data_IF_878131333495
#
_entry.id   IF_878131333495
#
_cell.length_a   1.000
_cell.length_b   1.000
_cell.length_c   1.000
_cell.angle_alpha   90.00
_cell.angle_beta   90.00
_cell.angle_gamma   90.00
#
_symmetry.space_group_name_H-M   'P 1'
#
loop_
_entity.id
_entity.type
_entity.pdbx_description
1 polymer ?
#
# COMPACT_ATOMS: atom_id res chain seq x y z
N UNK A 1 1.86 -5.47 -17.54
CA UNK A 1 3.21 -5.02 -16.56
C UNK A 1 4.03 -4.85 -17.36
N UNK A 2 4.65 -5.76 -18.43
CA UNK A 2 5.48 -5.72 -19.61
C UNK A 2 5.66 -4.66 -20.90
N UNK A 3 4.47 -4.03 -20.70
CA UNK A 3 4.34 -2.97 -22.15
C UNK A 3 4.54 -1.40 -21.26
N UNK A 4 5.01 -1.66 -19.88
CA UNK A 4 4.90 -0.61 -19.41
C UNK A 4 6.66 -0.48 -19.40
N UNK A 5 7.37 -1.06 -19.52
CA UNK A 5 8.87 -1.17 -19.02
C UNK A 5 9.74 -0.85 -20.61
N UNK A 6 9.50 -0.69 -21.61
CA UNK A 6 10.15 -0.12 -22.65
C UNK A 6 10.45 1.33 -23.20
N UNK A 7 9.27 2.12 -22.61
CA UNK A 7 9.75 3.83 -22.09
C UNK A 7 10.12 4.49 -21.03
N UNK A 8 11.11 3.73 -20.00
CA UNK A 8 11.52 4.23 -19.03
C UNK A 8 12.50 4.82 -19.43
N UNK A 9 12.81 6.51 -19.75
CA UNK A 9 14.02 6.62 -19.53
C UNK A 9 13.61 7.97 -18.59
N UNK A 10 14.67 8.26 -17.57
CA UNK A 10 14.83 8.65 -16.22
C UNK A 10 14.10 10.05 -16.26
N UNK A 11 13.26 10.62 -15.99
CA UNK A 11 12.76 11.66 -15.94
C UNK A 11 12.83 12.20 -13.89
N UNK A 12 13.77 12.57 -13.77
CA UNK A 12 13.81 13.59 -12.31
C UNK A 12 12.50 14.28 -11.84
N UNK A 13 12.26 14.52 -12.76
CA UNK A 13 10.88 15.40 -12.28
C UNK A 13 9.11 14.43 -11.74
N UNK A 14 9.10 13.09 -12.01
CA UNK A 14 8.40 12.31 -12.07
C UNK A 14 8.34 11.65 -10.58
N UNK A 15 7.27 11.72 -10.15
CA UNK A 15 7.05 11.08 -8.88
C UNK A 15 6.41 9.66 -8.47
N UNK A 16 5.75 9.42 -10.14
CA UNK A 16 5.31 7.63 -10.22
C UNK A 16 6.06 6.92 -9.56
N UNK A 17 6.30 6.13 -8.51
CA UNK A 17 7.85 5.59 -8.25
C UNK A 17 6.98 3.84 -8.94
N UNK A 18 7.96 3.47 -9.40
CA UNK A 18 8.23 2.11 -9.70
C UNK A 18 9.16 1.48 -9.21
N UNK A 19 8.84 -0.04 -8.92
CA UNK A 19 9.75 -0.52 -8.23
C UNK A 19 11.62 -0.14 -7.94
N UNK A 20 11.91 -0.01 -9.14
CA UNK A 20 13.41 0.42 -9.76
C UNK A 20 13.54 1.85 -9.98
N UNK A 21 12.46 2.65 -10.85
CA UNK A 21 12.26 3.63 -11.74
C UNK A 21 11.28 4.63 -11.46
N UNK A 22 11.74 5.69 -12.02
CA UNK A 22 10.36 6.94 -11.89
C UNK A 22 9.93 6.96 -13.63
N UNK A 23 8.25 7.07 -13.38
CA UNK A 23 7.85 6.93 -14.63
C UNK A 23 7.61 8.02 -15.67
N UNK A 24 8.51 8.54 -17.23
CA UNK A 24 8.37 9.28 -17.64
C UNK A 24 7.28 10.24 -17.86
N UNK A 25 6.19 10.49 -17.25
CA UNK A 25 4.94 11.14 -17.62
C UNK A 25 4.60 11.65 -16.84
N UNK A 26 3.52 12.54 -16.54
CA UNK A 26 2.70 13.01 -15.56
C UNK A 26 0.96 12.68 -15.84
N UNK A 27 0.29 12.38 -14.68
CA UNK A 27 -0.93 12.34 -15.41
C UNK A 27 -1.77 12.94 -16.16
N UNK A 28 -1.65 14.62 -15.97
CA UNK A 28 -1.91 15.82 -16.73
C UNK A 28 -1.29 15.20 -18.34
N UNK A 29 -0.36 14.71 -18.54
CA UNK A 29 0.27 14.65 -20.06
C UNK A 29 -0.34 13.23 -20.41
N UNK A 30 -0.81 12.46 -19.54
CA UNK A 30 -2.07 11.19 -19.95
C UNK A 30 -3.26 11.50 -20.29
N UNK A 31 -4.18 12.14 -19.37
CA UNK A 31 -5.23 12.70 -19.79
C UNK A 31 -5.69 13.64 -20.73
N UNK A 32 -4.52 14.65 -21.07
CA UNK A 32 -4.43 15.44 -22.33
C UNK A 32 -4.54 14.38 -23.54
N UNK A 33 -4.28 13.23 -23.51
CA UNK A 33 -3.67 12.39 -24.39
C UNK A 33 -5.13 11.22 -24.75
N UNK A 34 -5.37 10.89 -23.88
CA UNK A 34 -6.52 10.19 -23.77
C UNK A 34 -7.47 10.11 -22.32
N UNK A 35 -9.19 10.71 -22.77
CA UNK A 35 -9.82 11.29 -21.76
C UNK A 35 -10.47 9.87 -20.74
N UNK A 36 -9.79 8.38 -21.55
CA UNK A 36 -10.22 7.47 -20.79
C UNK A 36 -9.11 7.19 -19.34
N UNK A 37 -8.30 7.61 -19.27
CA UNK A 37 -7.14 7.66 -18.17
C UNK A 37 -7.80 7.61 -17.04
N UNK A 38 -9.09 8.68 -16.87
CA UNK A 38 -9.94 9.04 -15.83
C UNK A 38 -10.82 7.53 -15.29
N UNK A 39 -11.21 7.17 -16.37
CA UNK A 39 -12.32 5.75 -15.73
C UNK A 39 -11.43 4.49 -15.31
N UNK A 40 -10.32 4.48 -16.06
CA UNK A 40 -8.83 3.32 -15.47
C UNK A 40 -8.07 3.69 -15.08
N UNK A 41 -8.00 4.97 -13.97
CA UNK A 41 -7.49 4.72 -12.48
C UNK A 41 -8.42 4.38 -11.84
N UNK A 42 -9.71 4.96 -11.66
CA UNK A 42 -10.67 5.29 -10.87
C UNK A 42 -10.78 3.88 -10.40
N UNK A 43 -11.08 2.64 -11.58
CA UNK A 43 -11.13 0.79 -11.62
C UNK A 43 -9.48 0.38 -10.70
N UNK A 44 -8.53 0.92 -11.17
CA UNK A 44 -6.93 0.42 -10.37
C UNK A 44 -7.47 0.90 -9.24
N UNK A 45 -7.88 2.08 -8.59
CA UNK A 45 -7.79 2.50 -7.36
C UNK A 45 -9.02 1.22 -6.50
N UNK A 46 -10.01 1.12 -7.18
CA UNK A 46 -10.77 -0.45 -6.24
C UNK A 46 -10.31 -1.13 -6.25
N UNK A 47 -9.10 -1.87 -7.49
CA UNK A 47 -8.30 -3.17 -7.16
C UNK A 47 -7.64 -2.84 -6.44
N UNK A 48 -6.95 -1.60 -5.59
CA UNK A 48 -6.29 -1.46 -4.86
C UNK A 48 -7.09 -1.72 -3.32
N UNK A 49 -8.02 -1.17 -3.77
CA UNK A 49 -9.10 -1.71 -2.21
C UNK A 49 -9.17 -3.26 -1.77
N UNK A 50 -9.23 -4.10 -3.07
CA UNK A 50 -9.61 -5.51 -2.93
C UNK A 50 -8.04 -6.01 -2.33
N UNK A 51 -7.01 -5.72 -2.99
CA UNK A 51 -5.84 -6.03 -1.98
C UNK A 51 -5.49 -6.15 -0.64
N UNK A 52 -6.26 -5.06 0.03
CA UNK A 52 -5.70 -4.29 1.60
C UNK A 52 -6.69 -5.36 2.01
N UNK A 53 -8.41 -5.51 2.00
CA UNK A 53 -8.85 -6.46 2.32
C UNK A 53 -8.29 -7.73 2.13
N UNK A 54 -7.78 -8.10 1.08
CA UNK A 54 -7.22 -10.04 0.83
C UNK A 54 -5.79 -10.01 1.52
N UNK A 55 -5.22 -9.26 2.42
CA UNK A 55 -3.98 -8.61 3.23
C UNK A 55 -4.24 -9.16 4.68
N UNK A 56 -5.48 -8.22 4.82
CA UNK A 56 -6.14 -8.18 5.72
C UNK A 56 -6.72 -9.75 6.59
N UNK A 57 -7.36 -10.41 5.88
CA UNK A 57 -7.90 -11.49 6.11
C UNK A 57 -7.07 -12.50 6.69
N UNK A 58 -5.79 -12.68 6.34
CA UNK A 58 -4.51 -13.42 6.93
C UNK A 58 -3.98 -12.83 8.02
N UNK A 59 -4.08 -11.84 8.06
CA UNK A 59 -3.09 -10.97 9.30
C UNK A 59 -4.29 -11.37 10.68
N UNK A 60 -6.00 -10.91 10.42
CA UNK A 60 -6.51 -11.45 11.44
C UNK A 60 -6.52 -12.62 11.84
N UNK A 61 -6.69 -13.72 11.21
CA UNK A 61 -6.40 -15.39 11.51
C UNK A 61 -5.02 -15.09 11.89
N UNK A 62 -3.73 -15.51 11.45
CA UNK A 62 -2.78 -14.98 12.45
C UNK A 62 -2.83 -14.20 13.74
N UNK A 63 -3.10 -13.08 13.65
CA UNK A 63 -3.21 -12.55 14.90
C UNK A 63 -4.08 -13.26 16.17
N UNK A 64 -5.44 -13.87 15.79
CA UNK A 64 -6.22 -14.82 16.81
C UNK A 64 -5.70 -16.18 16.86
N UNK A 65 -4.85 -16.79 15.69
CA UNK A 65 -4.47 -18.48 15.98
C UNK A 65 -3.32 -18.61 16.61
N UNK A 66 -2.05 -17.26 15.86
CA UNK A 66 -0.94 -17.51 16.52
C UNK A 66 -0.30 -16.90 17.68
N UNK A 67 -0.67 -15.65 17.46
CA UNK A 67 -0.18 -14.41 18.34
C UNK A 67 -0.85 -14.80 19.98
N UNK A 68 -2.20 -15.48 19.88
CA UNK A 68 -2.61 -15.91 20.91
C UNK A 68 -2.04 -17.00 21.66
N UNK A 69 -1.43 -17.62 21.22
CA UNK A 69 -0.78 -18.93 21.31
C UNK A 69 0.79 -18.11 21.44
N UNK A 70 1.35 -17.20 22.00
CA UNK A 70 2.27 -16.61 22.51
C UNK A 70 3.52 -16.62 21.23
N UNK A 71 3.30 -17.17 20.22
CA UNK A 71 4.40 -17.54 19.51
C UNK A 71 5.12 -15.99 18.70
N UNK A 72 6.10 -15.85 19.41
CA UNK A 72 6.98 -14.23 19.20
C UNK A 72 7.30 -14.38 17.37
N UNK A 73 7.64 -15.16 16.29
CA UNK A 73 8.00 -14.49 15.20
C UNK A 73 6.80 -14.37 14.69
N UNK A 74 5.38 -14.75 14.98
CA UNK A 74 4.18 -13.66 14.27
C UNK A 74 3.86 -12.08 14.57
N UNK A 75 4.23 -11.37 15.81
CA UNK A 75 4.90 -10.33 16.20
C UNK A 75 5.65 -9.74 14.65
N UNK A 76 6.82 -10.34 14.86
CA UNK A 76 7.88 -9.72 14.08
C UNK A 76 7.27 -10.12 12.59
N UNK A 77 6.74 -10.89 12.09
CA UNK A 77 5.55 -11.09 10.45
C UNK A 77 4.80 -10.21 10.70
N UNK A 78 3.89 -9.44 11.22
CA UNK A 78 3.38 -8.65 11.63
C UNK A 78 3.74 -7.12 11.36
N UNK A 79 4.74 -7.26 11.91
CA UNK A 79 5.62 -5.62 11.85
C UNK A 79 6.20 -5.54 10.26
N UNK A 80 7.11 -6.79 9.64
CA UNK A 80 7.27 -7.02 8.65
C UNK A 80 6.14 -6.69 7.43
N UNK A 81 4.78 -7.20 7.78
CA UNK A 81 3.41 -7.13 7.15
C UNK A 81 3.08 -5.12 7.07
N UNK A 82 3.39 -4.41 8.49
CA UNK A 82 3.19 -2.90 8.50
C UNK A 82 4.27 -2.18 7.94
N UNK A 83 5.55 -2.36 8.13
CA UNK A 83 6.55 -1.82 6.80
C UNK A 83 6.09 -2.20 5.43
N UNK A 84 6.22 -3.22 5.14
CA UNK A 84 6.51 -3.75 3.89
C UNK A 84 4.73 -3.00 2.76
N UNK A 85 3.25 -3.50 3.52
CA UNK A 85 2.36 -3.65 2.62
C UNK A 85 1.82 -2.09 3.05
N UNK A 86 1.68 -1.55 4.44
CA UNK A 86 1.20 -0.72 4.86
C UNK A 86 1.78 0.58 5.03
N UNK A 87 3.07 0.74 4.67
CA UNK A 87 3.71 2.17 4.66
C UNK A 87 3.82 1.80 3.18
N UNK A 88 4.38 1.28 1.92
CA UNK A 88 4.05 1.48 0.97
C UNK A 88 2.68 1.94 0.21
N UNK A 89 1.71 0.88 0.58
CA UNK A 89 0.39 1.57 0.43
C UNK A 89 -0.24 2.76 0.57
N UNK A 90 0.17 2.99 1.91
CA UNK A 90 -0.13 4.70 2.27
C UNK A 90 0.71 5.83 1.33
N UNK A 91 1.98 5.54 1.17
CA UNK A 91 2.60 6.17 0.08
C UNK A 91 2.21 6.39 -0.99
N UNK A 92 1.90 4.79 -1.46
CA UNK A 92 1.10 5.32 -3.26
C UNK A 92 0.36 5.86 -3.22
N UNK A 93 -1.07 6.15 -2.17
CA UNK A 93 -2.34 6.53 -1.71
C UNK A 93 -1.82 8.12 -1.98
N UNK A 94 -1.45 8.22 -1.03
CA UNK A 94 -1.10 9.70 -0.68
C UNK A 94 0.02 10.37 -2.03
N UNK A 95 0.68 9.91 -2.48
CA UNK A 95 1.23 10.33 -3.77
C UNK A 95 0.14 10.38 -5.07
N UNK A 96 -0.73 9.56 -5.15
CA UNK A 96 -1.90 9.22 -5.76
C UNK A 96 -3.02 10.23 -5.86
N UNK A 97 -3.56 10.95 -4.38
CA UNK A 97 -3.98 11.80 -3.97
C UNK A 97 -3.50 13.41 -4.83
N UNK A 98 -1.80 13.78 -4.28
CA UNK A 98 -1.71 14.96 -4.87
C UNK A 98 -1.43 14.99 -6.23
N UNK A 99 -1.39 13.99 -7.06
CA UNK A 99 -0.95 13.92 -8.39
C UNK A 99 -2.28 13.94 -8.94
N UNK A 100 -3.43 13.60 -8.73
CA UNK A 100 -4.83 13.31 -9.33
C UNK A 100 -5.65 14.25 -8.51
N UNK A 101 -5.74 14.79 -7.39
CA UNK A 101 -6.75 15.33 -7.03
C UNK A 101 -7.99 14.32 -6.47
N UNK A 102 -7.83 12.92 -6.88
CA UNK A 102 -9.07 12.07 -6.26
C UNK A 102 -9.48 12.26 -5.07
N UNK A 103 -10.60 11.88 -4.48
CA UNK A 103 -10.70 11.25 -3.27
C UNK A 103 -9.65 10.44 -2.53
N UNK A 104 -8.39 10.78 -1.48
CA UNK A 104 -8.38 9.92 -1.04
C UNK A 104 -8.78 8.82 -0.01
N UNK A 105 -8.00 7.51 -0.60
CA UNK A 105 -8.61 6.20 -0.50
C UNK A 105 -7.81 6.11 0.88
N UNK A 106 -8.81 6.09 2.57
CA UNK A 106 -8.28 6.28 3.94
C UNK A 106 -8.25 4.62 3.99
N UNK A 107 -8.14 3.71 3.98
CA UNK A 107 -8.55 2.87 4.44
C UNK A 107 -6.84 2.22 4.60
N UNK A 108 -5.10 1.86 3.58
CA UNK A 108 -4.46 2.24 3.75
C UNK A 108 -3.99 2.31 5.23
N UNK A 109 -4.04 3.77 5.86
CA UNK A 109 -3.96 4.74 6.84
C UNK A 109 -4.43 4.20 8.07
N UNK A 110 -5.83 3.57 7.28
CA UNK A 110 -6.24 2.82 9.05
C UNK A 110 -5.90 1.23 9.48
N UNK A 111 -5.50 0.50 8.19
CA UNK A 111 -4.87 -0.74 8.41
C UNK A 111 -3.49 -0.20 9.07
N UNK A 112 -2.80 1.00 8.63
CA UNK A 112 -1.50 1.11 9.38
C UNK A 112 -1.76 1.47 10.66
N UNK A 113 -2.35 2.16 11.56
CA UNK A 113 -2.64 2.81 12.23
C UNK A 113 -3.24 1.67 13.43
N UNK A 114 -4.08 1.10 12.98
CA UNK A 114 -4.61 -0.20 13.65
C UNK A 114 -3.72 -1.09 14.19
N UNK A 115 -3.09 -1.73 13.05
CA UNK A 115 -2.15 -2.43 12.98
C UNK A 115 -0.73 -1.79 13.81
N UNK A 116 -0.03 -0.81 13.77
CA UNK A 116 0.61 -0.15 14.56
C UNK A 116 0.45 0.02 16.18
N UNK A 117 -1.14 -0.08 16.49
CA UNK A 117 -2.32 -0.14 17.52
C UNK A 117 -1.70 -1.68 18.36
N UNK A 118 -1.93 -2.43 17.52
CA UNK A 118 -1.74 -4.27 17.85
C UNK A 118 -0.30 -4.28 18.06
N UNK A 119 0.36 -3.84 17.77
CA UNK A 119 1.90 -4.53 17.57
C UNK A 119 2.32 -3.99 19.07
N UNK A 120 2.26 -2.45 19.18
CA UNK A 120 2.24 -1.82 20.44
C UNK A 120 1.75 -2.43 21.55
N UNK A 121 0.14 -2.83 21.33
CA UNK A 121 -0.43 -3.68 22.92
C UNK A 121 0.13 -5.02 23.06
N UNK A 122 0.42 -5.60 22.02
CA UNK A 122 0.66 -7.15 22.01
C UNK A 122 2.24 -7.20 22.17
N UNK A 123 3.33 -6.36 22.11
CA UNK A 123 4.56 -6.47 22.87
C UNK A 123 4.59 -7.49 23.97
N UNK A 124 4.23 -6.30 25.07
CA UNK A 124 4.23 -6.75 26.68
C UNK A 124 3.99 -7.86 26.54
N UNK A 125 2.95 -8.60 26.33
CA UNK A 125 2.35 -9.54 26.27
C UNK A 125 2.76 -11.06 25.51
N UNK A 126 3.85 -10.51 24.66
CA UNK A 126 4.28 -11.44 23.46
C UNK A 126 6.30 -11.65 24.64
N UNK A 127 6.45 -10.47 24.61
CA UNK A 127 8.03 -10.73 24.74
C UNK A 127 8.49 -10.63 26.63
N UNK A 128 7.06 -10.23 27.62
CA UNK A 128 7.26 -10.09 29.13
C UNK A 128 6.70 -11.54 29.75
N UNK A 129 6.13 -12.79 29.03
CA UNK A 129 5.77 -13.97 29.23
C UNK A 129 6.95 -14.94 30.25
#
# INVERSE_FOLDING_TARGET
MLLTSSLSISNDMSLWTFVVHKLDFSFSQLTAVDPQVVPFVAFLAMLAGVNIVSAAVPIILISIFALKKGQKWVWYYLLFMLVWEGFNDVYSVTQFYFETGAPMFVMPWLFCILMATGLYKTREQIFNQ
#
